data_IF_884506267708
#
_entry.id   IF_884506267708
#
_cell.length_a   1.000
_cell.length_b   1.000
_cell.length_c   1.000
_cell.angle_alpha   90.00
_cell.angle_beta   90.00
_cell.angle_gamma   90.00
#
_symmetry.space_group_name_H-M   'P 1'
#
loop_
_entity.id
_entity.type
_entity.pdbx_description
1 polymer ?
#
# COMPACT_ATOMS: atom_id res chain seq x y z
N UNK A 1 -7.38 -17.03 7.06
CA UNK A 1 -7.70 -15.62 7.09
C UNK A 1 -7.81 -15.04 5.60
N UNK A 2 -9.22 -14.14 5.74
CA UNK A 2 -9.89 -13.56 4.49
C UNK A 2 -8.33 -12.77 4.23
N UNK A 3 -8.46 -12.27 2.65
CA UNK A 3 -8.06 -10.94 2.03
C UNK A 3 -7.58 -10.02 2.80
N UNK A 4 -8.93 -9.82 3.43
CA UNK A 4 -9.61 -8.34 4.05
C UNK A 4 -8.84 -8.68 5.16
N UNK A 5 -8.77 -9.64 5.79
CA UNK A 5 -8.18 -9.38 7.40
C UNK A 5 -6.63 -8.79 6.83
N UNK A 6 -5.63 -9.54 6.01
CA UNK A 6 -4.60 -9.11 5.96
C UNK A 6 -4.48 -8.03 5.69
N UNK A 7 -5.12 -7.70 4.63
CA UNK A 7 -5.20 -5.80 3.95
C UNK A 7 -5.55 -4.23 5.49
N UNK A 8 -6.44 -5.22 6.14
CA UNK A 8 -6.84 -4.18 7.47
C UNK A 8 -5.71 -4.19 8.66
N UNK A 9 -5.33 -5.42 8.36
CA UNK A 9 -3.98 -5.83 9.72
C UNK A 9 -2.97 -5.28 9.06
N UNK A 10 -2.29 -5.14 7.49
CA UNK A 10 -1.56 -4.30 7.24
C UNK A 10 -1.38 -3.24 7.68
N UNK A 11 -2.28 -2.35 7.19
CA UNK A 11 -2.87 -1.05 7.40
C UNK A 11 -2.41 -0.44 8.72
N UNK A 12 -2.83 -1.64 10.00
CA UNK A 12 -2.68 -1.12 11.29
C UNK A 12 -1.05 -1.05 11.78
N UNK A 13 -0.57 -2.31 11.29
CA UNK A 13 0.97 -2.23 11.50
C UNK A 13 2.02 -1.39 11.12
N UNK A 14 1.40 -0.45 9.51
CA UNK A 14 2.52 0.31 9.08
C UNK A 14 1.65 1.68 10.33
N UNK A 15 0.38 1.86 10.00
CA UNK A 15 0.18 3.07 11.27
C UNK A 15 1.19 3.29 12.63
N UNK A 16 0.81 1.85 13.28
CA UNK A 16 1.61 1.36 14.59
C UNK A 16 3.44 1.60 14.65
N UNK A 17 3.50 1.22 13.29
CA UNK A 17 5.25 1.49 12.89
C UNK A 17 5.48 2.80 12.95
N UNK A 18 4.66 3.68 11.82
CA UNK A 18 5.40 4.81 11.48
C UNK A 18 5.42 5.80 12.74
N UNK A 19 4.06 5.29 13.60
CA UNK A 19 3.43 6.30 14.61
C UNK A 19 3.80 5.96 16.07
N UNK A 20 4.69 4.60 16.67
CA UNK A 20 4.64 4.17 17.82
C UNK A 20 6.17 3.95 17.99
N UNK A 21 6.98 3.15 17.21
CA UNK A 21 7.94 2.31 16.55
C UNK A 21 8.97 3.02 16.12
N UNK A 22 8.71 3.29 15.09
CA UNK A 22 9.97 4.29 14.54
C UNK A 22 10.01 5.46 14.73
N UNK A 23 8.52 6.54 14.96
CA UNK A 23 8.45 7.81 15.17
C UNK A 23 8.13 8.78 14.16
N UNK A 24 8.52 8.50 12.99
CA UNK A 24 8.98 8.97 11.72
C UNK A 24 8.23 9.90 11.53
N UNK A 25 6.76 9.85 11.69
CA UNK A 25 5.65 10.72 11.23
C UNK A 25 5.35 11.45 10.06
N UNK A 26 6.14 10.13 8.86
CA UNK A 26 6.04 10.42 7.74
C UNK A 26 4.31 10.51 7.01
N UNK A 27 3.53 9.01 7.39
CA UNK A 27 2.14 10.02 7.46
C UNK A 27 1.42 11.15 7.33
N UNK A 28 2.03 11.43 8.07
CA UNK A 28 1.10 13.02 8.58
C UNK A 28 1.32 13.95 7.96
N UNK A 29 2.30 13.48 6.69
CA UNK A 29 3.05 15.39 6.06
C UNK A 29 2.40 15.20 4.71
N UNK A 30 2.10 16.55 4.67
CA UNK A 30 1.24 16.97 3.25
C UNK A 30 2.35 16.34 1.82
N UNK A 31 3.46 15.83 1.93
CA UNK A 31 4.64 15.64 0.51
C UNK A 31 4.00 14.30 0.80
N UNK A 32 3.69 13.84 1.62
CA UNK A 32 3.59 11.81 1.63
C UNK A 32 1.85 11.93 1.22
N UNK A 33 0.89 12.83 1.66
CA UNK A 33 -0.24 12.57 1.28
C UNK A 33 -0.61 12.48 0.02
N UNK A 34 0.39 13.60 -1.31
CA UNK A 34 0.21 13.53 -2.01
C UNK A 34 0.66 12.52 -3.48
N UNK A 35 2.01 12.55 -2.34
CA UNK A 35 2.53 10.91 -3.06
C UNK A 35 1.68 9.94 -2.82
N UNK A 36 1.45 9.70 -1.94
CA UNK A 36 0.20 8.47 -1.94
C UNK A 36 -1.24 8.58 -2.99
N UNK A 37 -1.51 9.65 -2.87
CA UNK A 37 -2.27 9.70 -4.14
C UNK A 37 -1.92 9.71 -5.34
N UNK A 38 -0.61 9.65 -5.96
CA UNK A 38 -0.10 9.52 -6.95
C UNK A 38 0.22 7.83 -7.20
N UNK A 39 0.33 7.38 -5.84
CA UNK A 39 0.17 5.71 -6.25
C UNK A 39 -0.84 5.01 -5.92
N UNK A 40 -1.99 5.46 -5.08
CA UNK A 40 -3.34 5.03 -5.86
C UNK A 40 -3.53 5.04 -6.74
N UNK A 41 -3.69 6.45 -7.40
CA UNK A 41 -3.90 6.55 -8.94
C UNK A 41 -3.42 5.83 -10.01
N UNK A 42 -2.01 5.67 -9.71
CA UNK A 42 -1.45 4.73 -10.90
C UNK A 42 -1.57 2.87 -10.39
N UNK A 43 -1.84 2.57 -9.33
CA UNK A 43 -2.42 1.63 -9.10
C UNK A 43 -3.63 0.95 -9.38
N UNK A 44 -4.52 2.32 -9.59
CA UNK A 44 -5.93 2.22 -10.27
C UNK A 44 -5.37 1.96 -11.62
N UNK A 45 -5.18 2.89 -12.27
CA UNK A 45 -4.76 2.39 -13.91
C UNK A 45 -4.36 0.89 -14.12
N UNK A 46 -3.23 0.95 -13.19
CA UNK A 46 -2.52 -0.62 -13.66
C UNK A 46 -3.29 -1.64 -13.24
N UNK A 47 -4.29 -1.89 -11.94
CA UNK A 47 -4.47 -2.61 -11.94
C UNK A 47 -5.92 -2.82 -12.24
N UNK A 48 -6.65 -1.82 -12.99
CA UNK A 48 -7.71 -2.02 -13.42
C UNK A 48 -7.03 -2.59 -15.19
N UNK A 49 -6.29 -2.30 -15.71
CA UNK A 49 -5.27 -2.51 -16.82
C UNK A 49 -5.21 -4.10 -16.92
N UNK A 50 -4.81 -4.73 -16.18
CA UNK A 50 -4.05 -5.72 -15.61
C UNK A 50 -5.55 -6.64 -15.32
N UNK A 51 -6.40 -6.66 -14.78
CA UNK A 51 -7.07 -7.08 -14.05
C UNK A 51 -8.65 -7.18 -15.07
N UNK A 52 -8.55 -6.32 -15.51
CA UNK A 52 -9.55 -5.44 -16.70
C UNK A 52 -9.33 -5.42 -17.98
N UNK A 53 -8.54 -6.54 -18.56
CA UNK A 53 -7.99 -6.27 -19.82
C UNK A 53 -8.94 -6.52 -21.04
N UNK A 54 -9.58 -5.39 -21.37
CA UNK A 54 -10.55 -4.92 -22.61
C UNK A 54 -11.15 -5.81 -23.44
N UNK A 55 -10.40 -7.34 -23.43
CA UNK A 55 -11.34 -8.08 -24.65
C UNK A 55 -11.90 -9.29 -23.97
N UNK A 56 -13.24 -9.42 -23.34
CA UNK A 56 -14.51 -10.38 -23.79
C UNK A 56 -13.56 -12.19 -22.90
N UNK A 57 -12.59 -12.41 -22.43
CA UNK A 57 -12.32 -14.20 -22.70
C UNK A 57 -10.99 -14.35 -21.66
N UNK A 58 -10.02 -13.91 -21.50
CA UNK A 58 -8.97 -14.40 -20.31
C UNK A 58 -8.26 -13.73 -19.25
N UNK A 59 -8.89 -13.53 -18.24
CA UNK A 59 -7.97 -12.45 -17.22
C UNK A 59 -6.70 -12.95 -17.15
N UNK A 60 -5.80 -12.42 -17.06
CA UNK A 60 -4.22 -12.76 -16.69
C UNK A 60 -3.88 -13.31 -14.90
N UNK A 61 -5.00 -12.66 -14.27
CA UNK A 61 -4.80 -13.27 -12.90
C UNK A 61 -6.68 -13.60 -12.97
N UNK A 62 -6.58 -14.81 -12.39
CA UNK A 62 -7.32 -15.87 -12.42
C UNK A 62 -8.20 -15.17 -11.94
N UNK A 63 -9.94 -15.69 -11.95
CA UNK A 63 -10.84 -15.11 -10.83
C UNK A 63 -10.86 -14.96 -9.57
N UNK A 64 -10.98 -14.19 -8.87
CA UNK A 64 -10.47 -14.01 -7.77
C UNK A 64 -11.86 -14.58 -6.50
N UNK A 65 -11.54 -15.90 -5.93
CA UNK A 65 -13.09 -16.38 -5.24
C UNK A 65 -13.26 -15.28 -4.08
N UNK A 66 -14.60 -15.06 -4.06
CA UNK A 66 -15.52 -14.14 -3.57
C UNK A 66 -15.10 -14.34 -2.44
N UNK A 67 -15.00 -15.93 -1.68
CA UNK A 67 -15.00 -16.28 -0.60
C UNK A 67 -13.68 -15.36 0.30
N UNK A 68 -12.92 -14.85 -0.46
CA UNK A 68 -11.56 -14.38 -0.32
C UNK A 68 -11.39 -13.14 0.32
N UNK A 69 -12.33 -12.09 -0.34
CA UNK A 69 -12.25 -10.80 0.15
C UNK A 69 -13.87 -10.24 0.55
N UNK A 70 -13.76 -8.73 0.59
CA UNK A 70 -15.34 -8.23 1.29
C UNK A 70 -15.67 -8.29 0.26
N UNK A 71 -15.83 -8.43 -1.34
CA UNK A 71 -17.08 -8.22 -2.28
C UNK A 71 -16.88 -7.03 -2.73
N UNK A 72 -16.31 -6.20 -2.46
CA UNK A 72 -16.45 -4.59 -3.03
C UNK A 72 -14.68 -4.60 -4.23
N UNK A 73 -15.32 -4.32 -4.84
CA UNK A 73 -14.92 -3.83 -6.37
C UNK A 73 -14.99 -2.12 -6.67
N UNK A 74 -13.39 -1.65 -6.89
CA UNK A 74 -13.23 -0.70 -7.96
C UNK A 74 -13.44 -0.95 -8.78
N UNK A 75 -14.04 -0.65 -9.65
CA UNK A 75 -14.23 -1.51 -11.30
C UNK A 75 -14.06 -2.81 -11.10
N UNK A 76 -12.45 -3.36 -11.86
CA UNK A 76 -12.72 -4.88 -12.10
C UNK A 76 -11.87 -5.17 -10.78
N UNK A 77 -10.77 -4.21 -9.74
CA UNK A 77 -9.95 -4.34 -9.02
C UNK A 77 -10.60 -4.71 -7.22
N UNK A 78 -10.75 -5.78 -6.70
CA UNK A 78 -10.85 -5.70 -5.32
C UNK A 78 -9.99 -4.26 -4.47
N UNK A 79 -11.22 -3.83 -3.24
CA UNK A 79 -10.58 -2.48 -2.72
C UNK A 79 -9.10 -2.94 -2.28
N UNK A 80 -9.31 -4.38 -1.54
CA UNK A 80 -8.61 -5.05 -0.89
C UNK A 80 -6.71 -4.74 -1.44
N UNK A 81 -6.84 -4.72 -2.40
CA UNK A 81 -5.30 -4.19 -3.70
C UNK A 81 -4.92 -3.07 -3.68
N UNK A 82 -5.64 -2.42 -3.34
CA UNK A 82 -5.33 -0.25 -3.00
C UNK A 82 -4.66 -0.56 -1.44
N UNK A 83 -5.61 -0.92 -0.34
CA UNK A 83 -5.54 -1.19 1.14
C UNK A 83 -4.16 -1.77 1.23
N UNK A 84 -3.75 -3.00 0.45
CA UNK A 84 -2.34 -3.17 0.70
C UNK A 84 -1.34 -2.69 -0.15
N UNK A 85 -1.22 -2.30 -1.27
CA UNK A 85 -0.28 -1.24 -1.98
C UNK A 85 0.08 0.19 -1.06
N UNK A 86 -0.89 0.85 -0.82
CA UNK A 86 -0.78 1.39 -0.01
C UNK A 86 0.37 1.33 1.56
N UNK A 87 -0.53 0.19 2.29
CA UNK A 87 0.72 -0.47 3.26
C UNK A 87 2.27 -0.64 3.41
N UNK A 88 1.92 -1.31 1.90
CA UNK A 88 3.28 -1.85 1.56
C UNK A 88 4.02 -0.51 1.37
N UNK A 89 4.14 0.04 -0.04
CA UNK A 89 4.74 1.26 0.03
C UNK A 89 4.60 2.60 0.98
N UNK A 90 4.09 2.59 2.14
CA UNK A 90 4.03 3.41 2.94
C UNK A 90 4.83 2.95 4.01
N UNK A 91 4.97 1.33 4.41
CA UNK A 91 6.19 1.01 5.00
C UNK A 91 7.59 0.96 4.38
N UNK A 92 7.87 0.77 3.18
CA UNK A 92 9.08 0.79 2.98
C UNK A 92 9.55 2.50 2.64
N UNK A 93 8.72 3.43 2.81
CA UNK A 93 9.21 4.85 2.78
C UNK A 93 9.07 5.06 4.65
N UNK A 94 8.78 4.80 5.38
CA UNK A 94 9.00 4.63 6.47
C UNK A 94 10.41 3.73 7.46
N UNK A 95 10.60 2.93 6.67
CA UNK A 95 11.71 1.91 6.69
C UNK A 95 13.16 3.02 6.32
N UNK A 96 12.59 3.16 4.99
CA UNK A 96 13.98 3.95 4.27
C UNK A 96 14.05 5.65 5.32
N UNK A 97 13.05 6.37 5.14
CA UNK A 97 13.41 7.56 6.06
C UNK A 97 14.08 7.19 7.30
N UNK A 98 13.48 6.56 8.16
CA UNK A 98 13.93 5.78 9.41
C UNK A 98 15.73 5.26 9.50
N UNK A 99 15.90 4.74 8.43
CA UNK A 99 17.46 4.27 8.15
C UNK A 99 18.21 5.82 7.45
N UNK A 100 18.06 7.05 6.74
CA UNK A 100 18.17 8.04 6.51
C UNK A 100 18.50 8.67 7.67
N UNK A 101 17.97 9.17 8.31
CA UNK A 101 17.65 9.74 9.71
C UNK A 101 19.09 9.13 10.67
N UNK A 102 19.29 7.98 10.78
CA UNK A 102 20.39 6.96 11.43
C UNK A 102 21.74 6.88 10.71
N UNK A 103 22.02 7.01 9.19
CA UNK A 103 23.07 7.36 8.58
C UNK A 103 23.79 8.64 8.95
N UNK A 104 22.83 10.03 8.82
CA UNK A 104 23.13 10.76 8.74
C UNK A 104 23.62 11.32 10.40
N UNK A 105 22.90 10.55 11.32
CA UNK A 105 23.35 11.27 12.96
C UNK A 105 24.84 10.45 13.03
N UNK A 106 24.98 9.18 12.43
CA UNK A 106 26.42 8.61 12.51
C UNK A 106 27.44 9.63 11.52
N UNK A 107 27.15 9.74 10.70
CA UNK A 107 27.97 10.71 9.61
C UNK A 107 28.47 12.18 10.72
N UNK A 108 27.64 12.47 11.53
CA UNK A 108 27.98 14.05 12.47
C UNK A 108 28.43 13.56 13.43
N UNK A 109 28.67 12.16 13.83
CA UNK A 109 29.97 11.81 15.14
C UNK A 109 30.93 11.58 15.02
N UNK A 110 31.50 11.52 13.13
CA UNK A 110 32.98 11.68 13.02
C UNK A 110 33.33 12.41 13.35
#
# INVERSE_FOLDING_TARGET
MTYTQLTVLSLILVLITDQYWLKTKVLLTRRFGWFLLAVVILQTIVDNYLNGRWLANNPIVGPYNPEFFSGIKIWHTPLENYGFGIALVSLNVIIFEFLERRSVRRQSSR
#
